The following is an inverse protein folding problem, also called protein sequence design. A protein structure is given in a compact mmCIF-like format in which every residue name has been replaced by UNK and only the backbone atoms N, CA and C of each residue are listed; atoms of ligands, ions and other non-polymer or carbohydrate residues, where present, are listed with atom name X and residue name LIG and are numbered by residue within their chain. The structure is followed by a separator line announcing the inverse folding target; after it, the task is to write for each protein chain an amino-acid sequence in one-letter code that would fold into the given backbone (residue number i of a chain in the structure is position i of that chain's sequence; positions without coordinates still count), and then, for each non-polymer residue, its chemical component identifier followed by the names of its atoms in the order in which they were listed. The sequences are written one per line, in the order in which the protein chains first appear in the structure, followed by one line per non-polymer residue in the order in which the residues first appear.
data_IF_265914032107
#
_entry.id   IF_265914032107
#
_cell.length_a   1.000
_cell.length_b   1.000
_cell.length_c   1.000
_cell.angle_alpha   90.00
_cell.angle_beta   90.00
_cell.angle_gamma   90.00
#
_symmetry.space_group_name_H-M   'P 1'
#
loop_
_entity.id
_entity.type
_entity.pdbx_description
1 polymer ?
#
# COMPACT_ATOMS: atom_id res chain seq x y z
N UNK A 1 -20.04 8.35 -5.33
CA UNK A 1 -19.25 8.58 -4.22
C UNK A 1 -17.92 7.56 -4.61
N UNK A 2 -16.85 8.20 -4.71
CA UNK A 2 -15.71 7.50 -5.27
C UNK A 2 -15.39 6.89 -3.71
N UNK A 3 -14.76 6.06 -3.39
CA UNK A 3 -14.45 5.55 -2.04
C UNK A 3 -13.02 6.24 -1.64
N UNK A 4 -12.81 7.37 -0.79
CA UNK A 4 -11.54 7.98 -0.93
C UNK A 4 -10.56 7.28 -0.46
N UNK A 5 -11.35 6.14 0.75
CA UNK A 5 -10.27 4.90 1.51
C UNK A 5 -9.62 4.05 0.14
N UNK A 6 -10.61 4.01 -0.59
CA UNK A 6 -9.83 2.84 -1.88
C UNK A 6 -8.94 4.10 -2.79
N UNK A 7 -9.27 4.74 -2.69
CA UNK A 7 -7.98 5.65 -3.51
C UNK A 7 -6.67 5.81 -2.57
N UNK A 8 -6.81 6.89 -1.42
CA UNK A 8 -5.83 6.54 -0.80
C UNK A 8 -5.15 5.28 -0.27
N UNK A 9 -5.43 4.29 -0.39
CA UNK A 9 -5.35 2.58 -0.32
C UNK A 9 -4.26 2.74 -1.82
N UNK A 10 -4.93 2.54 -2.70
CA UNK A 10 -3.94 2.61 -3.74
C UNK A 10 -3.23 3.34 -4.21
N UNK A 11 -3.14 4.68 -4.01
CA UNK A 11 -2.33 5.57 -3.98
C UNK A 11 -0.98 5.63 -3.18
N UNK A 12 -0.90 5.43 -1.60
CA UNK A 12 -0.45 4.55 -0.82
C UNK A 12 0.57 3.53 -1.05
N UNK A 13 0.00 2.63 -1.82
CA UNK A 13 0.42 1.40 -2.52
C UNK A 13 1.65 1.60 -3.49
N UNK A 14 0.96 2.45 -4.59
CA UNK A 14 1.84 2.98 -5.76
C UNK A 14 3.42 3.72 -4.90
N UNK A 15 3.24 4.34 -3.80
CA UNK A 15 3.99 5.38 -3.87
C UNK A 15 5.46 4.78 -3.07
N UNK A 16 4.68 3.64 -2.38
CA UNK A 16 5.84 2.77 -1.48
C UNK A 16 6.63 1.71 -2.70
N UNK A 17 5.69 1.37 -3.89
CA UNK A 17 6.36 0.87 -4.71
C UNK A 17 7.47 1.56 -5.15
N UNK A 18 6.77 2.49 -6.38
CA UNK A 18 8.06 3.25 -6.50
C UNK A 18 9.31 4.11 -5.30
N UNK A 19 8.78 3.92 -4.65
CA UNK A 19 9.97 4.54 -3.44
C UNK A 19 11.26 3.38 -3.59
N UNK A 20 10.35 2.10 -3.12
CA UNK A 20 10.95 0.84 -3.16
C UNK A 20 12.31 0.41 -4.70
N UNK A 21 11.55 0.50 -5.83
CA UNK A 21 12.56 0.89 -6.41
C UNK A 21 13.22 1.67 -6.91
N UNK A 22 13.04 2.82 -5.85
CA UNK A 22 14.61 3.92 -6.21
C UNK A 22 15.25 3.89 -4.86
N UNK A 23 14.91 2.83 -3.86
CA UNK A 23 15.96 2.65 -2.69
C UNK A 23 17.07 2.20 -3.17
N UNK A 24 18.74 2.93 -3.15
CA UNK A 24 19.53 2.94 -3.27
C UNK A 24 20.25 2.52 -2.03
N UNK A 25 19.90 3.20 -1.17
CA UNK A 25 20.69 3.56 0.03
C UNK A 25 19.88 3.31 1.58
N UNK A 26 20.51 2.75 1.93
CA UNK A 26 19.77 2.45 3.83
C UNK A 26 19.12 3.35 4.13
N UNK A 27 19.28 4.46 4.05
CA UNK A 27 18.37 5.66 4.36
C UNK A 27 17.08 5.86 3.65
N UNK A 28 17.40 5.57 2.68
CA UNK A 28 16.09 5.32 1.42
C UNK A 28 15.49 4.32 1.73
N UNK A 29 15.76 3.05 1.95
CA UNK A 29 14.80 1.77 2.91
C UNK A 29 14.21 2.20 4.24
N UNK A 30 15.18 3.05 5.01
CA UNK A 30 13.96 3.06 5.88
C UNK A 30 12.72 4.01 5.78
N UNK A 31 13.29 4.80 4.84
CA UNK A 31 11.99 5.75 4.44
C UNK A 31 11.12 4.86 3.40
N UNK A 32 11.45 4.04 2.62
CA UNK A 32 10.31 2.61 1.67
C UNK A 32 9.62 2.17 3.64
N UNK A 33 10.41 1.86 4.40
CA UNK A 33 9.19 1.01 5.21
C UNK A 33 8.99 1.94 5.83
N UNK A 34 8.55 3.53 6.36
CA UNK A 34 7.33 4.09 6.47
C UNK A 34 6.21 4.32 5.79
N UNK A 35 6.57 4.61 4.49
CA UNK A 35 5.39 3.90 3.30
C UNK A 35 4.63 3.03 3.18
N UNK A 36 5.62 1.68 3.36
CA UNK A 36 5.03 0.33 3.29
C UNK A 36 3.71 0.02 5.05
N UNK A 37 4.56 1.17 5.94
CA UNK A 37 3.20 0.73 6.98
C UNK A 37 2.35 1.70 6.85
N UNK A 38 2.67 3.14 6.23
CA UNK A 38 0.95 3.75 5.91
C UNK A 38 0.45 2.66 4.72
N UNK A 39 1.10 2.58 3.60
CA UNK A 39 0.10 1.78 2.73
C UNK A 39 -0.58 0.48 3.52
N UNK A 40 -0.08 -0.23 4.30
CA UNK A 40 -0.68 -1.13 5.00
C UNK A 40 -2.20 -0.51 6.36
N UNK A 41 -2.12 0.53 7.03
CA UNK A 41 -2.68 1.12 7.38
C UNK A 41 -4.04 1.77 6.40
N UNK A 42 -3.55 2.25 5.52
CA UNK A 42 -4.56 2.94 4.44
C UNK A 42 -5.33 1.79 3.58
N UNK A 43 -4.51 -0.08 3.39
CA UNK A 43 -5.83 -0.92 3.16
C UNK A 43 -6.38 -1.89 3.95
N UNK A 44 -6.10 -1.19 5.16
CA UNK A 44 -6.88 -2.06 6.58
C UNK A 44 -7.78 -1.22 6.43
N UNK A 45 -7.65 0.32 6.88
CA UNK A 45 -8.87 1.30 6.69
C UNK A 45 -9.57 1.18 5.51
N UNK A 46 -8.96 0.86 4.73
CA UNK A 46 -10.57 0.60 3.13
C UNK A 46 -11.14 -0.29 2.78
N UNK A 47 -10.34 -1.47 3.70
CA UNK A 47 -10.69 -2.89 3.96
C UNK A 47 -11.75 -2.87 4.22
N UNK A 48 -11.58 -1.95 5.80
CA UNK A 48 -13.00 -2.36 6.77
C UNK A 48 -14.64 -1.38 6.47
N UNK A 49 -14.46 -0.42 5.41
CA UNK A 49 -15.41 0.54 4.97
C UNK A 49 -15.51 0.37 3.57
N UNK A 50 -14.98 -0.97 2.46
CA UNK A 50 -15.38 -0.99 1.28
C UNK A 50 -16.59 -2.44 1.07
N UNK A 51 -16.80 -2.51 0.20
CA UNK A 51 -17.91 -3.40 -0.43
C UNK A 51 -17.43 -4.94 -0.51
N UNK A 52 -17.81 -5.81 -0.70
CA UNK A 52 -17.27 -6.91 -0.84
C UNK A 52 -15.90 -7.07 -2.60
N UNK A 53 -16.89 -6.84 -3.37
CA UNK A 53 -15.88 -6.67 -4.78
C UNK A 53 -14.92 -5.60 -4.43
N UNK A 54 -15.10 -4.87 -3.49
CA UNK A 54 -13.73 -3.30 -3.53
C UNK A 54 -12.85 -4.62 -2.57
N UNK A 55 -13.09 -5.05 -1.85
CA UNK A 55 -12.21 -6.05 -0.54
C UNK A 55 -11.24 -6.97 -1.32
N UNK A 56 -11.66 -7.82 -2.56
CA UNK A 56 -11.33 -8.60 -3.29
C UNK A 56 -9.92 -7.67 -3.62
N UNK A 57 -10.25 -6.66 -4.51
CA UNK A 57 -9.18 -5.95 -5.02
C UNK A 57 -8.33 -5.19 -3.93
N UNK A 58 -8.61 -4.80 -2.45
CA UNK A 58 -7.75 -4.61 -1.95
C UNK A 58 -6.93 -5.34 -0.74
N UNK A 59 -7.49 -7.01 -0.97
CA UNK A 59 -6.73 -8.06 -0.73
C UNK A 59 -5.72 -8.35 -1.87
N UNK A 60 -5.87 -8.10 -3.40
CA UNK A 60 -4.54 -8.27 -4.08
C UNK A 60 -3.95 -7.06 -4.00
N UNK A 61 -3.59 -5.84 -3.63
CA UNK A 61 -3.05 -4.84 -3.13
C UNK A 61 -2.11 -5.16 -2.17
N UNK A 62 -2.97 -5.55 -1.27
CA UNK A 62 -2.10 -6.04 0.37
C UNK A 62 -1.36 -7.30 0.17
N UNK A 63 -1.37 -8.29 -0.90
CA UNK A 63 -0.55 -9.20 -1.61
C UNK A 63 0.83 -8.87 -2.49
N UNK A 64 0.56 -7.70 -3.19
CA UNK A 64 1.47 -6.83 -3.83
C UNK A 64 2.32 -6.29 -2.74
N UNK A 65 1.79 -5.29 -2.01
CA UNK A 65 3.02 -4.54 -0.97
C UNK A 65 3.43 -5.87 -0.14
N UNK A 66 3.27 -6.94 0.28
CA UNK A 66 3.72 -7.75 1.09
C UNK A 66 5.08 -8.55 0.25
N UNK A 67 4.55 -8.63 -1.13
CA UNK A 67 5.94 -9.24 -2.14
C UNK A 67 7.15 -8.18 -2.25
N UNK A 68 6.92 -6.71 -2.37
CA UNK A 68 8.04 -5.49 -2.47
C UNK A 68 8.36 -5.37 -1.08
N UNK A 69 7.81 -5.97 0.01
CA UNK A 69 8.32 -6.11 1.32
C UNK A 69 9.26 -7.07 1.88
N UNK A 70 9.43 -8.35 0.54
CA UNK A 70 9.99 -9.38 1.03
C UNK A 70 11.21 -9.31 -0.28
N UNK A 71 11.79 -8.85 -1.11
CA UNK A 71 12.82 -8.72 -2.03
C UNK A 71 13.55 -7.44 -0.84
#
# INVERSE_FOLDING_TARGET
MGNQLYQEAREAVARAELLSLAAETDIQREAVQKEIQRAKNALSSAFANSSPAEQEQLAEMQDHLQNITSM
#
